data_IF_907783731822
#
_entry.id   IF_907783731822
#
_cell.length_a   1.000
_cell.length_b   1.000
_cell.length_c   1.000
_cell.angle_alpha   90.00
_cell.angle_beta   90.00
_cell.angle_gamma   90.00
#
_symmetry.space_group_name_H-M   'P 1'
#
loop_
_entity.id
_entity.type
_entity.pdbx_description
1 polymer ?
#
# COMPACT_ATOMS: atom_id res chain seq x y z
N UNK A 1 -60.59 -31.55 -14.25
CA UNK A 1 -59.53 -32.52 -14.74
C UNK A 1 -58.26 -32.25 -14.43
N UNK A 2 -57.84 -33.72 -13.76
CA UNK A 2 -56.89 -34.01 -13.54
C UNK A 2 -55.57 -33.88 -14.79
N UNK A 3 -53.81 -33.62 -15.01
CA UNK A 3 -53.08 -33.97 -13.62
C UNK A 3 -51.98 -34.03 -14.27
N UNK A 4 -51.12 -33.51 -13.40
CA UNK A 4 -49.39 -33.96 -13.27
C UNK A 4 -48.35 -32.88 -14.02
N UNK A 5 -47.46 -32.86 -13.54
CA UNK A 5 -46.52 -33.73 -12.35
C UNK A 5 -44.83 -32.82 -13.08
N UNK A 6 -44.28 -32.30 -11.58
CA UNK A 6 -42.98 -32.58 -10.94
C UNK A 6 -42.76 -31.79 -10.49
N UNK A 7 -42.78 -31.75 -8.87
CA UNK A 7 -41.82 -32.26 -8.17
C UNK A 7 -40.37 -31.88 -8.15
N UNK A 8 -40.00 -31.06 -7.12
CA UNK A 8 -39.63 -31.44 -5.24
C UNK A 8 -39.61 -30.41 -4.44
N UNK A 9 -39.70 -29.68 -3.70
CA UNK A 9 -39.64 -30.15 -2.19
C UNK A 9 -38.68 -29.70 -1.95
N UNK A 10 -37.86 -28.85 -0.97
CA UNK A 10 -38.89 -28.05 0.63
C UNK A 10 -37.46 -27.42 1.46
N UNK A 11 -38.22 -26.50 2.28
CA UNK A 11 -37.62 -26.42 3.74
C UNK A 11 -36.50 -25.25 3.72
N UNK A 12 -36.88 -24.01 4.45
CA UNK A 12 -36.39 -23.79 5.93
C UNK A 12 -34.93 -23.53 5.87
N UNK A 13 -34.26 -22.28 6.14
CA UNK A 13 -34.87 -21.38 7.53
C UNK A 13 -33.70 -20.49 7.83
N UNK A 14 -34.78 -19.60 8.14
CA UNK A 14 -34.00 -18.41 9.30
C UNK A 14 -32.68 -17.79 9.41
N UNK A 15 -32.65 -16.42 9.68
CA UNK A 15 -32.07 -15.67 11.19
C UNK A 15 -30.93 -16.15 12.00
N UNK A 16 -30.28 -15.15 11.88
CA UNK A 16 -28.88 -15.14 13.10
C UNK A 16 -27.89 -14.32 12.65
N UNK A 17 -27.75 -13.30 13.09
CA UNK A 17 -26.97 -11.83 13.56
C UNK A 17 -26.67 -13.37 15.18
N UNK A 18 -25.62 -13.33 15.73
CA UNK A 18 -24.62 -13.31 16.76
C UNK A 18 -23.99 -15.07 16.94
N UNK A 19 -22.71 -14.93 16.44
CA UNK A 19 -22.24 -16.25 17.15
C UNK A 19 -20.45 -16.09 16.65
N UNK A 20 -19.75 -15.26 17.25
CA UNK A 20 -18.24 -15.04 16.70
C UNK A 20 -17.50 -14.52 18.01
N UNK A 21 -18.05 -15.24 18.96
CA UNK A 21 -17.13 -14.60 20.14
C UNK A 21 -16.93 -16.55 20.87
N UNK A 22 -16.82 -17.61 20.35
CA UNK A 22 -16.27 -19.02 21.45
C UNK A 22 -15.46 -19.57 19.68
N UNK A 23 -14.43 -19.21 19.54
CA UNK A 23 -13.47 -20.10 19.10
C UNK A 23 -12.54 -20.15 20.51
N UNK A 24 -12.10 -21.47 20.31
CA UNK A 24 -10.98 -21.78 21.52
C UNK A 24 -9.49 -21.62 21.36
N UNK A 25 -8.77 -20.45 21.58
CA UNK A 25 -7.27 -20.07 21.21
C UNK A 25 -6.97 -21.68 22.09
N UNK A 26 -5.76 -22.08 21.33
CA UNK A 26 -4.95 -22.89 21.97
C UNK A 26 -4.05 -22.90 22.96
N UNK A 27 -3.41 -23.26 23.87
CA UNK A 27 -2.20 -22.70 24.27
C UNK A 27 -0.84 -22.88 23.97
N UNK A 28 -0.38 -21.69 24.11
CA UNK A 28 0.95 -21.23 23.23
C UNK A 28 1.84 -22.50 24.12
N UNK A 29 2.86 -22.76 23.47
CA UNK A 29 3.53 -23.88 24.28
C UNK A 29 4.62 -22.58 24.35
N UNK A 30 5.41 -22.47 26.12
CA UNK A 30 6.53 -21.64 26.39
C UNK A 30 7.16 -21.71 26.01
N UNK A 31 8.71 -21.00 25.58
CA UNK A 31 9.27 -20.68 24.94
C UNK A 31 10.23 -20.83 25.91
N UNK A 32 11.14 -21.52 26.24
CA UNK A 32 12.27 -20.99 27.43
C UNK A 32 13.17 -19.98 26.86
N UNK A 33 13.50 -19.00 27.88
CA UNK A 33 14.57 -17.74 27.57
C UNK A 33 15.70 -18.34 27.77
N UNK A 34 16.34 -17.67 26.50
CA UNK A 34 18.16 -18.75 26.87
C UNK A 34 18.89 -18.21 28.26
N UNK A 35 19.67 -19.29 29.19
CA UNK A 35 19.72 -18.76 30.17
C UNK A 35 21.56 -17.69 29.98
N UNK A 36 21.85 -17.15 30.75
CA UNK A 36 23.24 -16.79 30.78
C UNK A 36 24.50 -17.43 30.65
N UNK A 37 25.08 -17.90 29.72
CA UNK A 37 26.20 -18.61 30.98
C UNK A 37 26.11 -20.11 29.64
N UNK A 38 26.57 -20.36 28.74
CA UNK A 38 27.16 -21.38 28.09
C UNK A 38 27.73 -20.76 26.56
N UNK A 39 28.79 -20.29 26.31
CA UNK A 39 30.14 -20.21 25.40
C UNK A 39 30.53 -21.25 24.38
N UNK A 40 29.65 -21.22 23.59
CA UNK A 40 30.22 -22.58 22.00
C UNK A 40 31.69 -22.29 21.47
N UNK A 41 32.73 -22.55 21.66
CA UNK A 41 33.67 -22.40 20.74
C UNK A 41 34.02 -22.43 19.86
N UNK A 42 32.63 -23.34 18.93
CA UNK A 42 32.73 -23.64 17.74
C UNK A 42 31.24 -23.85 16.86
N UNK A 43 31.08 -21.84 16.31
CA UNK A 43 30.80 -21.17 16.24
C UNK A 43 31.43 -20.29 15.07
N UNK A 44 32.78 -20.44 14.89
CA UNK A 44 33.57 -19.32 13.85
C UNK A 44 33.83 -19.87 13.00
N UNK A 45 32.76 -20.54 12.07
CA UNK A 45 32.87 -20.75 10.84
C UNK A 45 31.19 -20.62 9.42
N UNK A 46 31.03 -19.25 9.77
CA UNK A 46 30.10 -18.76 8.97
C UNK A 46 30.15 -17.52 8.67
N UNK A 47 31.28 -16.38 8.50
CA UNK A 47 31.52 -14.90 8.06
C UNK A 47 31.83 -15.05 6.88
N UNK A 48 30.22 -15.20 5.73
CA UNK A 48 30.42 -14.87 4.60
C UNK A 48 29.15 -14.54 4.49
N UNK A 49 28.31 -13.21 4.09
CA UNK A 49 27.55 -12.30 3.52
C UNK A 49 26.58 -12.04 4.29
N UNK A 50 26.57 -11.30 6.10
CA UNK A 50 25.82 -10.92 6.49
C UNK A 50 25.77 -9.59 6.02
N UNK A 51 24.43 -9.46 5.00
CA UNK A 51 23.99 -7.75 4.54
C UNK A 51 23.89 -6.87 5.42
N UNK A 52 24.25 -5.76 5.03
CA UNK A 52 24.73 -4.62 6.07
C UNK A 52 23.74 -4.51 7.08
N UNK A 53 23.29 -4.68 8.20
CA UNK A 53 22.27 -3.94 8.85
C UNK A 53 21.93 -3.28 9.09
N UNK A 54 22.73 -2.05 8.56
CA UNK A 54 22.43 -0.79 8.72
C UNK A 54 21.49 -0.29 7.98
N UNK A 55 20.59 0.51 8.50
CA UNK A 55 19.78 1.68 7.62
C UNK A 55 20.24 2.37 7.19
N UNK A 56 21.49 2.85 7.27
CA UNK A 56 21.85 4.51 6.69
C UNK A 56 22.72 3.73 5.53
N UNK A 57 23.20 2.73 5.50
CA UNK A 57 23.77 1.62 4.10
C UNK A 57 22.36 1.61 3.16
N UNK A 58 21.44 0.86 3.77
CA UNK A 58 20.40 0.54 2.67
C UNK A 58 19.95 1.79 2.13
N UNK A 59 19.76 2.99 3.16
CA UNK A 59 18.84 4.06 2.24
C UNK A 59 19.75 4.76 1.47
N UNK A 60 21.18 4.79 1.42
CA UNK A 60 22.28 5.62 0.75
C UNK A 60 21.95 4.70 -0.88
N UNK A 61 22.41 3.07 -0.53
CA UNK A 61 21.59 2.41 -2.02
C UNK A 61 20.65 2.29 -2.14
N UNK A 62 19.46 2.71 -1.79
CA UNK A 62 18.26 2.68 -2.22
C UNK A 62 18.26 4.03 -3.11
N UNK A 63 18.54 5.41 -2.78
CA UNK A 63 18.92 6.55 -3.10
C UNK A 63 19.32 6.61 -4.49
N UNK A 64 21.15 6.04 -4.16
CA UNK A 64 21.52 5.70 -5.57
C UNK A 64 20.78 4.93 -6.85
N UNK A 65 20.27 4.13 -6.52
CA UNK A 65 19.19 2.99 -6.85
C UNK A 65 18.09 3.90 -8.10
N UNK A 66 17.43 4.87 -6.92
CA UNK A 66 16.48 5.71 -7.54
C UNK A 66 17.30 6.97 -8.35
N UNK A 67 18.25 7.84 -8.31
CA UNK A 67 18.88 8.74 -8.81
C UNK A 67 19.48 8.26 -10.27
N UNK A 68 19.69 6.81 -10.36
CA UNK A 68 20.51 6.19 -11.27
C UNK A 68 19.01 5.46 -12.47
N UNK A 69 17.69 5.89 -12.03
CA UNK A 69 16.40 5.21 -12.89
C UNK A 69 16.14 3.94 -12.22
N UNK A 70 17.22 3.05 -11.53
CA UNK A 70 16.59 1.86 -11.42
C UNK A 70 15.96 1.30 -10.29
N UNK A 71 14.56 1.58 -10.44
CA UNK A 71 13.86 1.80 -9.92
C UNK A 71 12.95 0.76 -9.27
N UNK A 72 13.26 -0.70 -9.46
CA UNK A 72 13.07 -1.67 -9.23
C UNK A 72 13.96 -1.96 -7.75
N UNK A 73 15.07 -1.82 -8.12
CA UNK A 73 16.47 -2.04 -7.16
C UNK A 73 16.14 -1.02 -6.15
N UNK A 74 15.81 0.33 -6.26
CA UNK A 74 15.44 1.54 -5.02
C UNK A 74 13.97 0.72 -4.43
N UNK A 75 13.18 0.63 -4.94
CA UNK A 75 11.83 -0.64 -4.14
C UNK A 75 12.31 -1.32 -3.10
N UNK A 76 13.07 -2.20 -3.62
CA UNK A 76 13.68 -3.44 -2.94
C UNK A 76 14.43 -3.07 -1.67
N UNK A 77 15.61 -1.66 -1.45
CA UNK A 77 16.22 -1.38 -0.75
C UNK A 77 14.79 -0.47 0.23
N UNK A 78 13.97 0.56 -0.44
CA UNK A 78 13.11 0.85 0.48
C UNK A 78 12.73 0.19 1.46
N UNK A 79 12.06 -1.26 0.94
CA UNK A 79 11.15 -2.50 1.74
C UNK A 79 12.27 -2.98 2.89
N UNK A 80 13.34 -2.98 2.26
CA UNK A 80 14.23 -3.62 2.84
C UNK A 80 14.70 -2.69 4.46
N UNK A 81 15.22 -1.21 4.15
CA UNK A 81 14.83 -0.26 5.29
C UNK A 81 13.66 -0.47 5.88
N UNK A 82 12.17 -0.82 5.23
CA UNK A 82 11.15 -1.07 6.06
C UNK A 82 11.59 -1.75 7.55
N UNK A 83 11.91 -2.93 7.26
CA UNK A 83 12.26 -4.36 7.63
C UNK A 83 12.96 -3.86 8.62
N UNK A 84 14.01 -3.08 8.60
CA UNK A 84 15.39 -2.84 9.25
C UNK A 84 14.47 -1.63 10.61
N UNK A 85 13.91 -0.93 9.92
CA UNK A 85 13.01 0.37 10.92
C UNK A 85 11.42 0.57 10.53
N UNK A 86 10.79 -0.51 11.25
CA UNK A 86 8.79 -0.21 10.77
C UNK A 86 8.67 0.53 11.04
N UNK A 87 9.10 1.61 12.45
CA UNK A 87 8.57 2.67 12.45
C UNK A 87 8.95 4.09 12.14
N UNK A 88 10.01 3.96 11.04
CA UNK A 88 10.66 5.19 10.36
C UNK A 88 9.68 5.59 9.20
N UNK A 89 9.29 6.88 9.03
CA UNK A 89 8.33 7.01 8.07
C UNK A 89 9.00 7.42 6.95
N UNK A 90 10.72 7.89 6.41
CA UNK A 90 11.14 8.40 5.59
C UNK A 90 11.33 7.14 4.35
N UNK A 91 11.31 5.86 4.59
CA UNK A 91 11.41 5.05 3.62
C UNK A 91 9.56 5.01 2.92
N UNK A 92 9.02 4.99 3.36
CA UNK A 92 7.41 5.39 3.20
C UNK A 92 7.85 6.55 2.61
N UNK A 93 7.93 7.34 2.49
CA UNK A 93 7.88 8.93 1.98
C UNK A 93 8.80 8.59 0.95
N UNK A 94 9.46 7.72 0.54
CA UNK A 94 10.48 7.71 -0.60
C UNK A 94 10.07 6.41 -1.40
N UNK A 95 9.05 5.61 -1.08
CA UNK A 95 8.55 4.71 -1.64
C UNK A 95 6.96 5.27 -2.57
N UNK A 96 6.54 6.80 -1.58
CA UNK A 96 5.70 7.23 -2.35
C UNK A 96 6.10 8.44 -3.85
N UNK A 97 7.40 9.04 -3.25
CA UNK A 97 7.69 9.59 -4.43
C UNK A 97 8.09 8.51 -6.01
N UNK A 98 9.00 7.66 -5.22
CA UNK A 98 9.34 6.48 -6.84
C UNK A 98 7.51 5.86 -7.21
N UNK A 99 6.92 5.68 -6.89
CA UNK A 99 5.46 5.41 -7.34
C UNK A 99 4.98 6.05 -7.92
N UNK A 100 5.27 7.75 -7.40
CA UNK A 100 4.52 8.86 -7.97
C UNK A 100 5.33 9.32 -9.51
N UNK A 101 6.71 9.04 -9.35
CA UNK A 101 7.09 8.68 -10.41
C UNK A 101 6.90 8.18 -11.81
N UNK A 102 6.67 6.91 -11.25
CA UNK A 102 6.16 5.97 -12.38
C UNK A 102 4.94 5.49 -12.29
N UNK A 103 4.10 6.50 -11.94
CA UNK A 103 2.31 6.88 -12.09
C UNK A 103 1.53 5.42 -11.31
N UNK A 104 2.41 4.84 -10.35
CA UNK A 104 1.35 4.07 -10.12
C UNK A 104 0.60 5.19 -8.41
N UNK A 105 -0.11 5.54 -8.94
CA UNK A 105 -0.43 7.04 -7.97
C UNK A 105 -1.11 5.98 -7.00
N UNK A 106 -2.37 5.03 -7.36
CA UNK A 106 -2.36 4.03 -6.23
C UNK A 106 -1.66 4.19 -5.09
N UNK A 107 -0.49 3.23 -5.35
CA UNK A 107 0.41 2.73 -4.61
C UNK A 107 1.02 3.84 -4.08
N UNK A 108 1.43 5.23 -4.72
CA UNK A 108 2.16 6.25 -3.65
C UNK A 108 1.08 6.98 -2.75
N UNK A 109 -0.12 6.81 -3.34
CA UNK A 109 -1.27 7.49 -1.90
C UNK A 109 -1.02 7.02 -0.71
N UNK A 110 -1.16 5.10 -0.77
CA UNK A 110 -0.96 4.85 -0.19
C UNK A 110 0.44 4.49 0.93
N UNK A 111 1.41 4.72 0.08
CA UNK A 111 2.66 4.78 1.15
C UNK A 111 3.01 6.28 1.36
N UNK A 112 2.56 7.28 0.86
CA UNK A 112 2.40 8.78 1.46
C UNK A 112 1.61 8.90 2.61
N UNK A 113 0.35 7.91 2.83
CA UNK A 113 -0.30 7.85 4.00
C UNK A 113 0.47 7.04 5.08
N UNK A 114 0.88 6.37 4.84
CA UNK A 114 1.55 5.23 6.19
C UNK A 114 2.71 5.92 6.44
N UNK A 115 3.71 6.76 5.95
CA UNK A 115 4.59 8.15 6.06
C UNK A 115 3.81 8.93 6.77
N UNK A 116 3.01 9.42 6.92
CA UNK A 116 2.16 9.97 7.66
C UNK A 116 1.70 9.78 8.80
N UNK A 117 1.03 8.63 8.48
CA UNK A 117 0.70 8.04 10.69
C UNK A 117 2.11 7.45 10.81
N UNK A 118 3.52 7.55 11.10
CA UNK A 118 4.28 7.31 11.34
C UNK A 118 5.34 9.03 11.42
N UNK A 119 4.95 9.87 10.49
CA UNK A 119 5.46 11.23 11.35
C UNK A 119 4.37 12.10 10.61
N UNK A 120 3.69 13.05 11.38
CA UNK A 120 3.14 14.55 10.68
C UNK A 120 4.32 15.33 10.14
N UNK A 121 4.10 15.55 8.50
CA UNK A 121 5.26 16.10 7.87
C UNK A 121 4.54 16.76 6.31
N UNK A 122 4.48 18.11 6.33
CA UNK A 122 3.83 19.14 5.29
C UNK A 122 4.36 18.97 4.11
N UNK A 123 5.54 18.48 3.83
CA UNK A 123 6.06 18.22 2.56
C UNK A 123 5.54 16.68 2.24
N UNK A 124 5.60 15.49 3.23
CA UNK A 124 4.59 14.46 2.69
C UNK A 124 3.05 14.28 2.25
N UNK A 125 2.32 15.62 3.19
CA UNK A 125 0.87 15.68 3.12
C UNK A 125 0.67 16.83 1.45
N UNK A 126 1.71 17.60 1.54
CA UNK A 126 1.74 18.21 0.06
C UNK A 126 1.99 17.15 -1.37
N UNK A 127 2.63 16.15 -1.36
CA UNK A 127 3.02 15.17 -2.31
C UNK A 127 1.63 14.15 -2.51
N UNK A 128 1.03 14.09 -1.16
CA UNK A 128 -0.28 13.19 -1.38
C UNK A 128 -1.02 14.40 -2.01
N UNK A 129 -1.51 14.95 -1.54
CA UNK A 129 -2.56 16.07 -2.07
C UNK A 129 -1.85 16.19 -3.71
N UNK A 130 -0.99 16.25 -4.17
CA UNK A 130 -0.72 16.58 -5.77
C UNK A 130 -1.09 14.59 -6.12
N UNK A 131 -0.49 13.72 -5.82
CA UNK A 131 -1.32 12.52 -6.45
C UNK A 131 -2.77 12.35 -6.50
N UNK A 132 -3.27 12.99 -4.66
CA UNK A 132 -4.79 12.58 -4.72
C UNK A 132 -5.30 13.17 -6.25
N UNK A 133 -5.01 14.86 -6.60
CA UNK A 133 -5.42 15.75 -7.53
C UNK A 133 -5.59 14.54 -8.86
N UNK A 134 -4.00 14.01 -9.16
CA UNK A 134 -3.49 13.33 -10.49
C UNK A 134 -4.64 12.24 -10.25
N UNK A 135 -4.85 11.64 -9.17
CA UNK A 135 -6.28 10.16 -9.22
C UNK A 135 -7.30 10.82 -9.58
N UNK A 136 -7.81 12.05 -9.23
CA UNK A 136 -9.09 12.23 -9.19
C UNK A 136 -9.36 12.88 -10.29
N UNK A 137 -8.22 13.65 -11.10
CA UNK A 137 -8.10 13.77 -12.92
C UNK A 137 -8.16 12.71 -13.65
N UNK A 138 -7.72 11.74 -13.72
CA UNK A 138 -8.10 10.28 -13.91
C UNK A 138 -9.32 9.82 -13.96
N UNK A 139 -10.26 9.91 -13.05
CA UNK A 139 -11.03 9.16 -12.75
C UNK A 139 -12.33 9.89 -13.23
N UNK A 140 -12.00 11.16 -13.63
CA UNK A 140 -12.97 12.28 -14.38
C UNK A 140 -13.12 12.17 -15.78
N UNK A 141 -11.85 11.88 -15.81
CA UNK A 141 -11.84 11.86 -17.63
C UNK A 141 -12.08 10.38 -17.91
N UNK A 142 -11.99 8.94 -16.92
CA UNK A 142 -12.84 7.96 -17.27
C UNK A 142 -14.10 8.09 -17.37
N UNK A 143 -14.40 8.67 -16.41
CA UNK A 143 -16.27 9.08 -16.02
C UNK A 143 -16.90 9.68 -17.14
N UNK A 144 -16.11 10.48 -17.79
CA UNK A 144 -16.52 11.49 -18.80
C UNK A 144 -16.56 10.55 -20.19
N UNK A 145 -15.90 9.72 -20.06
CA UNK A 145 -15.74 8.73 -21.32
C UNK A 145 -16.66 8.15 -21.47
N UNK A 146 -16.93 7.76 -20.52
CA UNK A 146 -18.31 6.33 -20.30
C UNK A 146 -19.78 7.45 -20.16
N UNK A 147 -19.64 8.83 -19.85
CA UNK A 147 -20.94 9.58 -20.39
C UNK A 147 -21.17 9.26 -21.47
N UNK A 148 -22.70 9.48 -22.19
CA UNK A 148 -22.90 9.59 -23.69
C UNK A 148 -22.50 11.04 -23.75
N UNK A 149 -22.83 11.81 -24.85
CA UNK A 149 -21.99 13.03 -25.87
C UNK A 149 -23.14 14.15 -25.36
N UNK A 150 -24.06 13.92 -24.83
CA UNK A 150 -25.27 14.86 -24.95
C UNK A 150 -25.16 14.99 -23.02
N UNK A 151 -25.14 14.41 -22.22
CA UNK A 151 -24.86 13.81 -21.01
C UNK A 151 -24.33 15.97 -20.32
N UNK A 152 -24.78 16.39 -19.25
CA UNK A 152 -24.33 17.48 -18.74
C UNK A 152 -23.78 17.53 -17.58
N UNK A 153 -23.04 16.22 -17.47
CA UNK A 153 -22.00 16.04 -16.73
C UNK A 153 -20.96 15.77 -17.34
N UNK A 154 -20.59 15.37 -18.32
CA UNK A 154 -19.56 15.23 -19.42
C UNK A 154 -19.24 16.54 -19.41
N UNK A 155 -20.13 17.41 -20.03
CA UNK A 155 -19.74 18.61 -20.54
C UNK A 155 -19.24 19.36 -19.34
N UNK A 156 -19.76 19.72 -18.00
CA UNK A 156 -18.94 20.08 -16.32
C UNK A 156 -17.93 19.73 -16.23
N UNK A 157 -17.75 17.92 -16.73
CA UNK A 157 -16.49 17.58 -16.36
C UNK A 157 -15.25 17.83 -17.20
N UNK A 158 -15.55 18.64 -18.05
CA UNK A 158 -15.07 18.82 -19.87
C UNK A 158 -14.28 20.03 -18.74
N UNK A 159 -15.14 21.36 -18.83
CA UNK A 159 -14.99 22.34 -18.25
C UNK A 159 -14.19 22.35 -16.90
N UNK A 160 -14.60 21.91 -16.12
CA UNK A 160 -13.55 21.34 -14.50
C UNK A 160 -11.93 21.15 -14.76
N UNK A 161 -11.77 20.06 -15.94
CA UNK A 161 -10.48 19.64 -15.97
C UNK A 161 -9.94 20.86 -16.76
N UNK A 162 -10.57 21.07 -18.13
CA UNK A 162 -9.84 22.50 -18.45
C UNK A 162 -9.52 23.65 -17.64
N UNK A 163 -10.12 24.11 -16.99
CA UNK A 163 -9.66 24.85 -15.93
C UNK A 163 -9.01 24.75 -15.25
N UNK A 164 -8.65 23.68 -14.52
CA UNK A 164 -7.89 23.06 -13.42
C UNK A 164 -6.69 22.81 -13.99
N UNK A 165 -6.40 22.30 -15.46
CA UNK A 165 -5.53 21.89 -16.32
C UNK A 165 -4.96 23.59 -16.88
N UNK A 166 -5.50 24.20 -17.69
CA UNK A 166 -5.55 25.24 -18.05
C UNK A 166 -4.85 26.55 -17.30
N UNK A 167 -4.79 26.43 -16.17
CA UNK A 167 -4.68 27.74 -14.96
C UNK A 167 -3.03 27.13 -14.74
N UNK A 168 -2.63 26.27 -15.01
CA UNK A 168 -1.26 25.64 -14.03
C UNK A 168 -0.44 25.89 -15.76
N UNK A 169 -0.71 26.62 -16.69
CA UNK A 169 -0.08 26.65 -18.35
C UNK A 169 0.15 28.66 -18.23
N UNK A 170 -0.01 29.27 -17.04
CA UNK A 170 0.18 30.94 -16.98
C UNK A 170 1.09 31.18 -15.85
#
# INVERSE_FOLDING_TARGET
>A
MNRGLLAVACYAALSGCAALDRLPVPPVPAVPLPRAGDADPAATAAAADAEPSDSAFVAERARQAYDTGRWDVAEGYYLQWLRLKPGDAAPWFQLGNLYAEQGRLDSAERAYREALRRRDDARTLHNLGLVQVRLGVGALREAQKRLPPDDPARRETREFLRALLGSAAR
#
